data_IF_172015204253
#
_entry.id   IF_172015204253
#
_cell.length_a   1.000
_cell.length_b   1.000
_cell.length_c   1.000
_cell.angle_alpha   90.00
_cell.angle_beta   90.00
_cell.angle_gamma   90.00
#
_symmetry.space_group_name_H-M   'P 1'
#
loop_
_entity.id
_entity.type
_entity.pdbx_description
1 polymer ?
#
# COMPACT_ATOMS: atom_id res chain seq x y z
N UNK A 1 20.09 -11.00 3.98
CA UNK A 1 18.31 -11.41 3.91
C UNK A 1 17.18 -11.07 5.71
N UNK A 2 17.87 -11.80 6.09
CA UNK A 2 17.44 -12.42 7.25
C UNK A 2 17.59 -10.96 8.32
N UNK A 3 18.56 -10.60 8.46
CA UNK A 3 18.93 -9.18 9.52
C UNK A 3 17.52 -7.79 8.69
N UNK A 4 17.76 -7.96 7.39
CA UNK A 4 16.35 -7.19 7.10
C UNK A 4 15.24 -7.33 6.98
N UNK A 5 14.78 -9.19 7.00
CA UNK A 5 13.47 -9.60 7.26
C UNK A 5 12.92 -8.70 8.99
N UNK A 6 14.45 -9.41 9.77
CA UNK A 6 14.13 -8.92 11.12
C UNK A 6 13.98 -7.16 11.29
N UNK A 7 14.38 -6.45 11.00
CA UNK A 7 13.92 -4.98 10.60
C UNK A 7 12.99 -4.62 10.23
N UNK A 8 12.53 -4.92 9.42
CA UNK A 8 11.13 -5.03 8.86
C UNK A 8 9.94 -5.28 9.67
N UNK A 9 10.21 -6.40 10.16
CA UNK A 9 9.50 -6.90 11.01
C UNK A 9 9.55 -5.82 12.25
N UNK A 10 10.31 -5.14 13.37
CA UNK A 10 10.31 -4.44 14.42
C UNK A 10 9.73 -3.32 13.74
N UNK A 11 10.01 -2.30 12.54
CA UNK A 11 9.44 -1.24 12.45
C UNK A 11 8.03 -1.24 12.01
N UNK A 12 8.06 -2.23 11.50
CA UNK A 12 6.22 -2.53 11.33
C UNK A 12 5.79 -2.82 12.76
N UNK A 13 6.08 -3.77 13.41
CA UNK A 13 5.49 -3.75 14.82
C UNK A 13 5.44 -2.62 16.27
N UNK A 14 6.48 -1.58 15.48
CA UNK A 14 6.49 -0.72 16.18
C UNK A 14 5.45 0.62 15.84
N UNK A 15 5.60 1.05 14.33
CA UNK A 15 4.63 1.52 13.91
C UNK A 15 3.09 1.29 14.17
N UNK A 16 3.19 -0.14 14.03
CA UNK A 16 1.67 -0.59 14.42
C UNK A 16 1.38 -0.39 15.66
N UNK A 17 2.47 -0.60 16.66
CA UNK A 17 1.95 -0.21 18.62
C UNK A 17 1.42 1.02 18.19
N UNK A 18 2.07 2.00 17.77
CA UNK A 18 2.11 3.27 18.18
C UNK A 18 0.38 3.74 17.67
N UNK A 19 0.26 3.34 16.49
CA UNK A 19 -0.65 3.56 15.93
C UNK A 19 -2.12 2.76 16.59
N UNK A 20 -2.24 1.81 16.73
CA UNK A 20 -3.08 0.80 17.90
C UNK A 20 -3.30 1.65 19.02
N UNK A 21 -2.68 1.62 19.57
CA UNK A 21 -1.87 1.95 21.58
C UNK A 21 -2.65 3.41 21.18
N UNK A 22 -2.34 4.73 20.60
CA UNK A 22 -1.63 5.63 21.23
C UNK A 22 -2.40 6.49 19.60
N UNK A 23 -2.79 6.12 18.51
CA UNK A 23 -3.53 7.13 17.74
C UNK A 23 -2.29 7.32 17.72
N UNK A 24 -0.93 7.58 17.39
CA UNK A 24 -0.19 8.22 17.09
C UNK A 24 0.98 7.92 15.66
N UNK A 25 0.08 8.57 14.60
CA UNK A 25 1.12 7.78 13.06
C UNK A 25 2.52 8.56 12.98
N UNK A 26 3.21 8.22 13.39
CA UNK A 26 4.72 8.00 13.37
C UNK A 26 5.68 7.60 11.83
N UNK A 27 4.92 8.67 10.68
CA UNK A 27 5.83 8.13 9.40
C UNK A 27 7.28 7.97 9.05
N UNK A 28 8.05 8.80 10.34
CA UNK A 28 9.67 8.64 9.93
C UNK A 28 10.06 7.25 10.56
N UNK A 29 8.99 6.31 11.04
CA UNK A 29 9.39 4.68 10.82
C UNK A 29 9.20 4.07 9.44
N UNK A 30 8.74 4.33 9.09
CA UNK A 30 7.77 3.93 7.28
C UNK A 30 8.96 4.57 6.79
N UNK A 31 9.10 6.02 6.54
CA UNK A 31 10.49 6.05 5.89
C UNK A 31 11.68 5.94 5.93
N UNK A 32 12.38 5.43 7.26
CA UNK A 32 13.31 4.75 7.52
C UNK A 32 13.44 3.18 6.99
N UNK A 33 11.94 2.42 6.48
CA UNK A 33 11.86 1.37 5.95
C UNK A 33 11.81 1.11 4.99
N UNK A 34 11.00 1.94 3.82
CA UNK A 34 11.02 2.16 2.57
C UNK A 34 12.40 2.83 1.67
N UNK A 35 12.62 2.26 0.73
CA UNK A 35 13.15 2.76 -0.44
C UNK A 35 13.22 4.39 -0.41
N UNK A 36 12.04 4.51 -0.86
CA UNK A 36 11.04 6.03 -1.11
C UNK A 36 9.94 6.44 -0.55
N UNK A 37 9.92 7.23 0.25
CA UNK A 37 8.30 7.26 0.74
C UNK A 37 7.81 9.02 0.38
N UNK A 38 6.86 9.35 -0.42
CA UNK A 38 6.35 10.87 -0.71
C UNK A 38 5.85 10.89 0.53
N UNK A 39 4.84 12.60 0.71
CA UNK A 39 4.20 13.30 1.78
C UNK A 39 2.71 12.57 1.36
N UNK A 40 2.12 13.47 2.57
CA UNK A 40 0.59 13.29 2.53
C UNK A 40 -0.03 11.56 2.09
N UNK A 41 0.81 10.53 3.20
CA UNK A 41 0.26 9.45 2.96
C UNK A 41 -0.52 9.20 4.26
N UNK A 42 -1.41 8.19 4.30
CA UNK A 42 -2.18 7.62 5.44
C UNK A 42 -1.74 6.00 5.44
N UNK A 43 -1.89 5.86 6.57
CA UNK A 43 -1.63 4.12 6.46
C UNK A 43 -1.80 3.66 7.89
N UNK A 44 -3.21 3.08 7.59
CA UNK A 44 -3.85 2.32 8.73
C UNK A 44 -3.13 1.30 9.59
N UNK A 45 -3.20 0.59 10.64
CA UNK A 45 -1.75 -0.09 11.16
C UNK A 45 -2.81 -1.74 10.81
N UNK A 46 -1.78 -2.45 11.48
CA UNK A 46 -1.57 -3.70 11.38
C UNK A 46 -0.66 -3.68 9.87
N UNK A 47 -0.32 -2.56 9.64
CA UNK A 47 0.68 -2.51 8.14
C UNK A 47 2.21 -3.54 7.89
N UNK A 48 2.26 -4.53 7.15
CA UNK A 48 3.32 -5.27 7.00
C UNK A 48 4.25 -5.41 5.81
N UNK A 49 5.62 -5.45 5.79
CA UNK A 49 6.04 -5.88 4.61
C UNK A 49 7.36 -7.09 4.90
N UNK A 50 7.95 -7.41 3.60
CA UNK A 50 8.90 -8.64 3.89
C UNK A 50 9.77 -8.27 4.26
N UNK A 51 10.82 -7.17 3.67
CA UNK A 51 11.81 -6.76 3.85
C UNK A 51 11.92 -5.02 3.56
N UNK A 52 10.88 -4.49 3.40
CA UNK A 52 10.74 -3.06 3.38
C UNK A 52 11.52 -2.40 2.47
N UNK A 53 12.52 -2.35 2.48
CA UNK A 53 13.57 -1.40 1.45
C UNK A 53 13.42 -1.81 -0.06
N UNK A 54 12.70 -2.66 -0.39
CA UNK A 54 12.21 -2.67 -2.02
C UNK A 54 11.07 -1.79 -2.06
N UNK A 55 10.25 -1.14 -1.26
CA UNK A 55 9.19 -0.73 -1.36
C UNK A 55 9.31 1.45 -1.80
N UNK A 56 8.98 1.13 -2.84
CA UNK A 56 8.86 3.09 -3.20
C UNK A 56 7.41 3.17 -3.16
N UNK A 57 6.91 4.09 -1.90
CA UNK A 57 5.52 4.93 -2.26
C UNK A 57 5.65 6.40 -2.40
N UNK A 58 4.73 6.63 -3.16
CA UNK A 58 4.52 8.27 -3.98
C UNK A 58 3.85 9.28 -2.71
N UNK A 59 3.09 10.24 -2.95
CA UNK A 59 2.69 10.86 -2.42
C UNK A 59 0.95 11.25 -2.56
N UNK A 60 -0.05 11.60 -0.87
CA UNK A 60 -1.45 11.42 -1.50
C UNK A 60 -1.72 9.96 -1.50
N UNK A 61 -1.16 8.80 -0.67
CA UNK A 61 -1.45 7.19 -1.00
C UNK A 61 -2.44 6.96 0.52
N UNK A 62 -3.44 6.33 0.25
CA UNK A 62 -4.35 5.61 1.47
C UNK A 62 -3.75 4.12 1.13
N UNK A 63 -3.33 3.62 2.35
CA UNK A 63 -3.23 1.88 2.74
C UNK A 63 -4.36 2.41 3.85
N UNK A 64 -5.29 0.39 3.73
CA UNK A 64 -6.26 0.60 4.13
C UNK A 64 -5.90 -0.65 5.54
N UNK A 65 -6.42 -0.77 6.34
CA UNK A 65 -6.08 -2.15 7.68
C UNK A 65 -5.26 -3.00 6.95
N UNK A 66 -4.56 -3.63 7.82
CA UNK A 66 -4.04 -5.36 7.74
C UNK A 66 -3.74 -5.46 6.20
N UNK A 67 -2.85 -4.36 5.57
CA UNK A 67 -2.51 -4.57 4.11
C UNK A 67 -0.86 -5.07 4.40
N UNK A 68 -0.76 -6.12 3.69
CA UNK A 68 0.81 -7.05 3.85
C UNK A 68 1.36 -6.69 2.27
N UNK A 69 2.60 -6.05 2.37
CA UNK A 69 3.52 -6.26 1.10
C UNK A 69 4.67 -7.29 0.90
N UNK A 70 4.86 -8.05 -0.14
CA UNK A 70 5.80 -8.90 -0.06
C UNK A 70 6.94 -8.40 -1.08
N UNK A 71 7.78 -7.79 -0.97
CA UNK A 71 8.81 -7.34 -1.44
C UNK A 71 10.08 -7.83 -1.88
N UNK A 72 9.42 -9.41 -2.05
CA UNK A 72 10.89 -9.74 -2.75
C UNK A 72 11.78 -9.17 -4.06
N UNK A 73 11.17 -8.08 -4.74
CA UNK A 73 11.62 -7.24 -5.70
C UNK A 73 11.17 -6.12 -5.31
N UNK A 74 11.68 -5.30 -6.26
CA UNK A 74 10.90 -3.62 -6.47
C UNK A 74 9.08 -3.87 -6.14
N UNK A 75 8.34 -2.68 -5.07
CA UNK A 75 7.48 -2.35 -4.96
C UNK A 75 7.09 -1.06 -5.41
N UNK A 76 6.82 -0.79 -6.29
CA UNK A 76 6.45 1.08 -6.97
C UNK A 76 5.17 1.05 -6.76
N UNK A 77 4.71 1.98 -5.49
CA UNK A 77 2.95 2.60 -5.52
C UNK A 77 3.64 4.14 -5.68
N UNK A 78 2.53 4.52 -6.84
CA UNK A 78 2.49 5.57 -7.62
C UNK A 78 1.89 6.49 -6.72
N UNK A 79 1.84 7.87 -7.18
CA UNK A 79 0.95 9.15 -6.66
C UNK A 79 -0.76 9.08 -6.58
N UNK A 80 -1.21 9.63 -5.34
CA UNK A 80 -3.24 9.39 -5.25
C UNK A 80 -3.75 8.05 -5.79
N UNK A 81 -2.83 7.34 -5.10
CA UNK A 81 -3.50 5.59 -4.99
C UNK A 81 -4.64 5.48 -3.41
N UNK A 82 -5.63 5.26 -3.43
CA UNK A 82 -6.72 4.92 -2.57
C UNK A 82 -6.86 3.42 -2.06
N UNK A 83 -6.42 2.30 -2.72
CA UNK A 83 -6.09 0.79 -1.77
C UNK A 83 -5.57 -0.23 -3.18
N UNK A 84 -4.25 -0.89 -2.21
CA UNK A 84 -3.96 -1.87 -2.39
C UNK A 84 -3.47 -2.41 -4.36
N UNK A 85 -2.29 -2.80 -4.11
CA UNK A 85 -1.77 -3.39 -5.33
C UNK A 85 -0.55 -4.63 -4.73
N UNK A 86 -0.56 -5.44 -5.48
CA UNK A 86 0.67 -6.97 -5.58
C UNK A 86 1.60 -6.04 -6.87
N UNK A 87 2.97 -6.55 -5.96
CA UNK A 87 4.02 -6.34 -7.10
C UNK A 87 3.99 -6.96 -8.15
N UNK A 88 4.31 -5.66 -9.28
CA UNK A 88 4.86 -6.37 -10.92
C UNK A 88 3.34 -5.92 -11.36
N UNK A 89 1.81 -5.03 -10.49
CA UNK A 89 0.95 -4.56 -11.31
C UNK A 89 0.41 -2.96 -11.18
N UNK A 90 -0.01 -2.49 -11.95
CA UNK A 90 -0.17 -0.91 -12.07
C UNK A 90 -1.53 -0.40 -12.04
N UNK A 91 -1.74 0.13 -11.10
CA UNK A 91 -3.19 0.31 -11.09
C UNK A 91 -3.68 2.08 -11.63
N UNK A 92 -4.29 2.23 -12.52
CA UNK A 92 -4.78 3.64 -13.25
C UNK A 92 -5.44 4.84 -12.29
N UNK A 93 -4.92 5.74 -12.49
CA UNK A 93 -5.59 6.65 -11.80
C UNK A 93 -7.12 7.04 -11.73
N UNK A 94 -7.61 7.27 -11.04
CA UNK A 94 -9.09 7.47 -10.37
C UNK A 94 -9.50 6.20 -10.23
N UNK A 95 -9.00 5.35 -9.84
CA UNK A 95 -10.04 3.49 -9.80
C UNK A 95 -10.02 3.72 -8.65
N UNK A 96 -11.00 3.13 -8.16
CA UNK A 96 -11.47 2.47 -6.67
C UNK A 96 -11.69 0.76 -6.64
N UNK A 97 -10.40 0.47 -5.50
CA UNK A 97 -10.20 -1.02 -5.64
C UNK A 97 -11.31 -1.43 -4.23
N UNK A 98 -12.36 -2.48 -4.26
CA UNK A 98 -12.99 -2.83 -3.42
C UNK A 98 -12.42 -3.49 -2.09
N UNK A 99 -12.66 -3.12 -1.04
CA UNK A 99 -12.12 -3.84 0.38
C UNK A 99 -11.73 -5.51 0.11
N UNK A 100 -10.73 -6.02 0.50
CA UNK A 100 -10.44 -7.35 0.20
C UNK A 100 -9.89 -7.98 -0.86
N UNK A 101 -9.88 -7.37 -1.94
CA UNK A 101 -9.30 -7.64 -3.06
C UNK A 101 -8.03 -7.64 -3.35
N UNK A 102 -7.84 -8.94 -4.26
CA UNK A 102 -5.90 -9.69 -4.24
C UNK A 102 -6.01 -8.74 -5.81
N UNK A 103 -4.92 -7.70 -6.17
CA UNK A 103 -5.20 -7.14 -7.41
C UNK A 103 -4.24 -7.99 -7.95
N UNK A 104 -4.42 -8.66 -8.49
CA UNK A 104 -3.73 -9.81 -9.70
C UNK A 104 -2.78 -9.60 -11.13
N UNK A 105 -3.20 -8.64 -11.32
CA UNK A 105 -3.24 -7.93 -12.61
C UNK A 105 -3.51 -6.24 -12.95
N UNK A 106 -3.04 -5.77 -13.98
CA UNK A 106 -3.32 -4.34 -13.99
C UNK A 106 -4.61 -3.81 -13.82
N UNK A 107 -5.16 -2.86 -13.59
CA UNK A 107 -6.27 -2.09 -13.33
C UNK A 107 -6.20 -1.00 -14.56
N UNK A 108 -7.14 -1.06 -15.14
CA UNK A 108 -7.09 0.26 -15.77
C UNK A 108 -7.67 1.88 -14.78
N UNK A 109 -7.15 2.95 -16.00
CA UNK A 109 -7.82 3.83 -15.13
C UNK A 109 -9.39 4.20 -14.88
N UNK A 110 -9.91 5.18 -13.87
CA UNK A 110 -11.28 5.14 -14.18
C UNK A 110 -12.07 3.87 -13.71
N UNK A 111 -11.85 3.08 -13.20
CA UNK A 111 -13.06 1.48 -13.25
C UNK A 111 -12.97 1.75 -11.62
N UNK A 112 -14.02 0.81 -11.35
CA UNK A 112 -14.25 0.29 -9.89
C UNK A 112 -14.12 -1.21 -10.27
N UNK A 113 -13.25 -1.47 -9.64
CA UNK A 113 -12.49 -3.65 -9.51
C UNK A 113 -12.75 -4.32 -8.09
N UNK A 114 -13.06 -5.03 -8.24
CA UNK A 114 -13.13 -5.99 -6.60
C UNK A 114 -12.88 -7.49 -6.54
N UNK A 115 -12.76 -7.92 -5.98
CA UNK A 115 -12.69 -9.45 -5.73
C UNK A 115 -11.51 -9.95 -5.47
N UNK A 116 -11.56 -11.45 -5.26
CA UNK A 116 -10.33 -12.34 -5.12
C UNK A 116 -10.31 -13.37 -5.79
N UNK A 117 -9.67 -13.27 -7.32
CA UNK A 117 -8.74 -12.02 -7.73
C UNK A 117 -9.67 -10.97 -8.35
N UNK A 118 -8.85 -9.62 -8.06
CA UNK A 118 -9.56 -8.47 -8.35
C UNK A 118 -9.86 -8.48 -10.48
N UNK A 119 -11.41 -8.01 -10.37
CA UNK A 119 -11.79 -8.24 -11.28
C UNK A 119 -12.38 -6.75 -11.49
N UNK A 120 -12.44 -5.84 -12.87
CA UNK A 120 -13.11 -4.83 -13.21
C UNK A 120 -14.56 -4.93 -13.15
N UNK A 121 -15.25 -4.28 -12.42
CA UNK A 121 -16.83 -4.15 -12.16
C UNK A 121 -17.36 -3.27 -12.93
N UNK A 122 -17.13 -2.21 -12.98
CA UNK A 122 -17.54 -1.12 -13.89
C UNK A 122 -16.12 0.19 -14.49
N UNK A 123 -16.63 0.96 -15.04
CA UNK A 123 -16.30 2.75 -15.20
C UNK A 123 -16.66 3.21 -14.15
N UNK A 124 -16.17 4.21 -13.93
CA UNK A 124 -16.59 5.79 -13.34
C UNK A 124 -16.42 6.76 -14.51
N UNK A 125 -18.05 7.19 -15.08
CA UNK A 125 -18.30 8.38 -15.31
C UNK A 125 -17.97 9.59 -14.37
N UNK A 126 -17.48 10.93 -15.37
CA UNK A 126 -16.82 11.86 -14.85
C UNK A 126 -18.18 12.42 -14.80
N UNK A 127 -19.08 12.98 -13.85
CA UNK A 127 -20.40 13.96 -14.29
C UNK A 127 -19.50 15.29 -14.39
N UNK A 128 -20.03 15.45 -15.85
CA UNK A 128 -20.07 16.92 -16.31
C UNK A 128 -20.75 18.16 -15.70
#
# INVERSE_FOLDING_TARGET
MEAARNHAIKECRRYNFLVNSQNKYDYSILKGLFNKMGEENYIEPNFMCELGLNISLGSNVYINHDMVILDCNEVTIGDHISDSVLPGVTIGENSIIGAGSVVTKDIPANVIAAGNPCRVIRGIQKKG
#
